data_IF_681268091354
#
_entry.id   IF_681268091354
#
_cell.length_a   1.000
_cell.length_b   1.000
_cell.length_c   1.000
_cell.angle_alpha   90.00
_cell.angle_beta   90.00
_cell.angle_gamma   90.00
#
_symmetry.space_group_name_H-M   'P 1'
#
loop_
_entity.id
_entity.type
_entity.pdbx_description
1 polymer ?
#
# COMPACT_ATOMS: atom_id res chain seq x y z
N UNK A 1 -18.44 4.77 -4.80
CA UNK A 1 -17.44 4.71 -4.13
C UNK A 1 -17.94 5.33 -2.66
N UNK A 2 -18.29 6.75 -2.42
CA UNK A 2 -18.30 7.69 -1.27
C UNK A 2 -19.45 6.56 0.12
N UNK A 3 -20.25 5.79 -0.19
CA UNK A 3 -21.52 4.87 0.56
C UNK A 3 -20.58 3.65 1.26
N UNK A 4 -19.23 3.62 0.77
CA UNK A 4 -18.93 2.37 1.04
C UNK A 4 -17.53 2.60 1.67
N UNK A 5 -17.48 3.77 2.17
CA UNK A 5 -16.33 4.09 3.38
C UNK A 5 -16.72 5.00 4.40
N UNK A 6 -18.12 5.19 4.02
CA UNK A 6 -19.18 5.72 5.08
C UNK A 6 -19.19 4.70 6.14
N UNK A 7 -19.79 3.82 5.80
CA UNK A 7 -20.05 2.70 6.77
C UNK A 7 -18.99 2.10 7.26
N UNK A 8 -17.62 2.47 7.16
CA UNK A 8 -16.45 1.74 8.17
C UNK A 8 -16.51 3.30 9.09
N UNK A 9 -16.71 3.01 10.63
CA UNK A 9 -16.88 3.93 11.45
C UNK A 9 -15.89 3.55 12.58
N UNK A 10 -15.68 4.27 13.24
CA UNK A 10 -15.04 3.68 14.84
C UNK A 10 -14.21 2.40 14.64
N UNK A 11 -13.43 2.19 13.67
CA UNK A 11 -12.20 1.19 13.88
C UNK A 11 -10.98 1.62 13.46
N UNK A 12 -10.08 0.24 13.50
CA UNK A 12 -8.43 0.72 13.57
C UNK A 12 -7.82 0.14 11.91
N UNK A 13 -7.99 1.10 11.18
CA UNK A 13 -7.84 0.71 9.98
C UNK A 13 -6.30 0.61 9.76
N UNK A 14 -5.54 0.15 9.05
CA UNK A 14 -4.41 -0.35 8.50
C UNK A 14 -4.30 0.61 6.97
N UNK A 15 -3.27 1.14 6.81
CA UNK A 15 -3.07 1.18 4.97
C UNK A 15 -2.10 0.90 4.55
N UNK A 16 -1.47 0.07 3.49
CA UNK A 16 -0.66 -0.46 3.18
C UNK A 16 -0.05 0.02 1.43
N UNK A 17 -0.27 1.39 1.30
CA UNK A 17 0.08 1.30 -0.27
C UNK A 17 1.42 1.12 -0.58
N UNK A 18 1.55 0.23 -2.10
CA UNK A 18 2.59 -0.70 -2.26
C UNK A 18 3.77 0.66 -2.72
N UNK A 19 4.69 -0.03 -2.18
CA UNK A 19 6.31 0.83 -2.70
C UNK A 19 6.63 1.03 -3.91
N UNK A 20 6.06 0.62 -5.10
CA UNK A 20 6.25 0.82 -6.32
C UNK A 20 6.12 1.94 -7.53
N UNK A 21 6.63 2.94 -6.55
CA UNK A 21 6.22 4.86 -7.07
C UNK A 21 5.51 5.27 -6.04
N UNK A 22 5.20 6.91 -5.92
CA UNK A 22 4.21 7.54 -5.79
C UNK A 22 3.05 7.60 -6.07
N UNK A 23 2.47 7.17 -7.22
CA UNK A 23 1.41 6.55 -7.72
C UNK A 23 -0.27 5.72 -7.10
N UNK A 24 1.14 5.29 -5.92
CA UNK A 24 0.34 3.87 -5.06
C UNK A 24 -0.12 4.82 -4.24
N UNK A 25 0.48 5.59 -3.28
CA UNK A 25 0.70 6.49 -2.24
C UNK A 25 -0.19 7.72 -2.71
N UNK A 26 0.19 8.57 -3.60
CA UNK A 26 -0.55 9.71 -3.68
C UNK A 26 -1.82 9.55 -3.94
N UNK A 27 -2.88 8.24 -4.84
CA UNK A 27 -4.34 7.66 -5.09
C UNK A 27 -4.89 7.32 -3.22
N UNK A 28 -4.00 6.96 -2.53
CA UNK A 28 -4.62 6.69 -0.95
C UNK A 28 -4.83 7.74 -0.25
N UNK A 29 -4.25 9.10 -0.47
CA UNK A 29 -4.39 10.26 0.00
C UNK A 29 -5.30 10.66 0.18
N UNK A 30 -6.50 10.62 -0.69
CA UNK A 30 -8.07 10.90 -0.43
C UNK A 30 -8.87 10.49 -0.11
N UNK A 31 -8.31 8.84 0.21
CA UNK A 31 -9.17 8.16 0.89
C UNK A 31 -9.30 7.65 2.52
N UNK A 32 -7.56 8.14 2.32
CA UNK A 32 -7.11 8.49 4.37
C UNK A 32 -7.59 9.56 4.56
N UNK A 33 -7.64 10.36 4.01
CA UNK A 33 -8.62 11.84 4.12
C UNK A 33 -9.76 11.19 4.62
N UNK A 34 -10.46 10.60 4.19
CA UNK A 34 -12.14 10.92 4.13
C UNK A 34 -12.29 9.54 5.04
N UNK A 35 -11.20 8.75 5.18
CA UNK A 35 -11.17 7.65 6.42
C UNK A 35 -11.09 7.97 7.83
N UNK A 36 -9.69 8.85 7.88
CA UNK A 36 -9.28 9.09 9.01
C UNK A 36 -10.19 10.32 10.01
N UNK A 37 -11.56 10.62 9.30
CA UNK A 37 -13.27 11.35 10.28
C UNK A 37 -13.46 10.43 10.80
N UNK A 38 -13.65 9.51 11.04
CA UNK A 38 -14.42 8.47 11.98
C UNK A 38 -13.24 7.17 12.18
N UNK A 39 -12.05 6.95 11.91
CA UNK A 39 -11.23 6.31 12.12
C UNK A 39 -9.95 6.57 12.45
N UNK A 40 -9.68 5.37 13.27
CA UNK A 40 -8.34 5.46 13.65
C UNK A 40 -7.15 4.76 12.61
N UNK A 41 -6.83 5.64 12.10
CA UNK A 41 -5.48 5.21 10.59
C UNK A 41 -3.93 5.26 10.83
N UNK A 42 -3.62 4.10 10.66
CA UNK A 42 -2.38 4.03 10.75
C UNK A 42 -1.38 3.58 9.61
N UNK A 43 -0.64 4.08 9.19
CA UNK A 43 0.12 3.83 7.81
C UNK A 43 1.01 3.14 7.93
N UNK A 44 1.25 1.76 6.91
CA UNK A 44 1.97 0.85 6.94
C UNK A 44 2.71 0.48 5.92
N UNK A 45 3.50 1.39 5.41
CA UNK A 45 4.19 1.09 4.07
C UNK A 45 5.82 1.53 3.96
N UNK A 46 6.68 1.84 2.95
CA UNK A 46 8.15 1.92 2.74
C UNK A 46 8.59 2.42 1.72
N UNK A 47 10.13 3.10 1.45
CA UNK A 47 10.81 3.93 0.72
C UNK A 47 9.77 5.61 0.61
N UNK A 48 9.71 5.47 -0.74
CA UNK A 48 9.37 6.70 -1.33
C UNK A 48 8.06 6.87 -1.27
N UNK A 49 7.01 6.29 -0.43
CA UNK A 49 5.92 5.98 -0.75
C UNK A 49 5.50 6.76 1.24
N UNK A 50 6.71 6.10 1.97
CA UNK A 50 6.38 6.63 2.72
C UNK A 50 7.11 8.09 3.40
N UNK A 51 7.74 8.24 2.71
CA UNK A 51 8.27 9.79 2.82
C UNK A 51 7.14 10.84 2.03
N UNK A 52 6.58 10.63 1.16
CA UNK A 52 5.49 11.36 0.94
C UNK A 52 4.28 11.29 2.23
N UNK A 53 4.14 9.88 2.23
CA UNK A 53 2.80 10.02 3.44
C UNK A 53 3.20 10.41 5.10
N UNK A 54 4.54 10.55 5.29
CA UNK A 54 4.76 11.21 6.38
C UNK A 54 4.79 12.46 6.41
N UNK A 55 4.98 13.01 5.11
CA UNK A 55 4.91 14.67 4.87
C UNK A 55 3.13 15.09 5.15
N UNK A 56 2.33 14.12 4.40
CA UNK A 56 0.79 14.77 4.14
C UNK A 56 0.41 14.05 5.38
N UNK A 57 0.76 13.29 6.03
CA UNK A 57 0.06 12.84 7.45
C UNK A 57 0.75 12.72 8.38
N UNK A 58 1.53 13.99 8.95
CA UNK A 58 2.53 13.59 9.77
C UNK A 58 1.60 13.33 11.83
N UNK A 59 0.42 13.65 11.95
CA UNK A 59 -0.52 13.19 12.46
C UNK A 59 -0.87 12.08 12.95
N UNK A 60 -0.52 11.08 12.18
CA UNK A 60 -0.96 9.67 11.96
C UNK A 60 0.28 9.07 12.35
N UNK A 61 0.25 7.75 12.75
CA UNK A 61 0.86 6.50 13.46
C UNK A 61 1.18 5.68 12.17
N UNK A 62 2.76 5.95 11.86
CA UNK A 62 3.02 5.83 10.76
C UNK A 62 4.29 4.54 11.00
N UNK A 63 4.23 3.26 10.18
CA UNK A 63 5.00 1.98 10.81
C UNK A 63 5.88 2.01 9.60
N UNK A 64 7.11 1.74 9.44
CA UNK A 64 7.96 1.43 8.35
C UNK A 64 8.10 -0.10 8.49
N UNK A 65 7.81 -0.67 7.05
CA UNK A 65 7.65 -2.22 6.76
C UNK A 65 8.56 -2.47 5.79
N UNK A 66 9.18 -4.07 5.81
CA UNK A 66 10.38 -4.61 4.74
C UNK A 66 9.72 -3.91 3.15
N UNK A 67 10.31 -3.10 2.65
CA UNK A 67 10.62 -3.07 0.94
C UNK A 67 10.51 -3.84 0.29
N UNK A 68 9.61 -4.11 -0.95
CA UNK A 68 9.90 -5.26 -1.64
C UNK A 68 10.30 -4.94 -2.45
N UNK A 69 11.68 -3.82 -2.48
CA UNK A 69 12.65 -3.35 -3.63
C UNK A 69 12.94 -3.52 -4.78
N UNK A 70 11.68 -3.27 -5.54
CA UNK A 70 11.29 -3.41 -6.94
C UNK A 70 12.36 -2.08 -7.33
N UNK A 71 13.37 -2.69 -7.93
CA UNK A 71 13.86 -2.12 -9.35
C UNK A 71 13.53 -2.06 -10.83
N UNK A 72 13.54 -0.57 -11.09
CA UNK A 72 12.92 -0.32 -12.34
C UNK A 72 14.50 -0.33 -13.48
N UNK A 73 13.55 -0.52 -14.12
CA UNK A 73 14.63 -0.92 -15.29
C UNK A 73 15.17 0.73 -16.27
N UNK A 74 16.01 1.24 -16.36
CA UNK A 74 16.56 2.32 -17.39
C UNK A 74 15.75 2.58 -18.20
N UNK A 75 14.96 1.87 -19.33
CA UNK A 75 13.95 1.94 -19.56
C UNK A 75 12.76 0.65 -19.92
N UNK A 76 11.72 1.67 -20.96
CA UNK A 76 10.31 0.57 -19.99
C UNK A 76 10.33 -0.87 -20.37
N UNK A 77 10.97 -1.21 -21.52
CA UNK A 77 11.23 -2.54 -21.97
C UNK A 77 12.01 -3.39 -20.75
N UNK A 78 13.35 -3.07 -20.28
CA UNK A 78 13.96 -3.54 -19.10
C UNK A 78 13.27 -3.68 -17.74
N UNK A 79 12.11 -2.32 -17.06
CA UNK A 79 11.08 -2.21 -16.38
C UNK A 79 10.35 -3.55 -16.73
N UNK A 80 9.79 -3.70 -17.97
CA UNK A 80 8.80 -4.91 -17.89
C UNK A 80 9.45 -6.35 -17.37
N UNK A 81 11.00 -6.66 -18.16
CA UNK A 81 11.57 -7.77 -17.35
C UNK A 81 12.17 -7.22 -16.41
N UNK A 82 12.61 -6.81 -15.77
CA UNK A 82 12.91 -6.62 -14.17
C UNK A 82 11.71 -6.95 -13.46
N UNK A 83 10.50 -6.78 -13.54
CA UNK A 83 9.44 -7.11 -13.12
C UNK A 83 9.13 -8.39 -13.05
N UNK A 84 9.02 -8.98 -14.01
CA UNK A 84 8.88 -10.65 -14.93
C UNK A 84 9.87 -11.28 -13.74
N UNK A 85 10.89 -11.11 -13.83
CA UNK A 85 11.87 -11.52 -13.14
C UNK A 85 12.21 -11.34 -11.90
N UNK A 86 11.36 -10.64 -11.43
CA UNK A 86 10.95 -10.21 -9.45
C UNK A 86 9.75 -10.97 -8.93
N UNK A 87 8.99 -11.58 -9.99
CA UNK A 87 7.86 -12.41 -9.43
C UNK A 87 7.88 -13.64 -8.78
N UNK A 88 8.13 -13.72 -7.65
CA UNK A 88 8.16 -15.00 -6.81
C UNK A 88 7.42 -16.20 -7.55
N UNK A 89 8.13 -17.35 -8.12
CA UNK A 89 7.10 -18.27 -8.39
C UNK A 89 6.52 -18.97 -7.83
N UNK A 90 6.66 -18.37 -6.64
CA UNK A 90 5.09 -18.78 -5.73
C UNK A 90 3.72 -17.96 -5.73
N UNK A 91 4.05 -16.44 -6.40
CA UNK A 91 2.95 -15.98 -6.92
C UNK A 91 2.22 -16.74 -7.86
N UNK A 92 2.72 -17.12 -8.99
CA UNK A 92 2.47 -18.31 -9.89
C UNK A 92 2.42 -19.26 -10.00
N UNK A 93 2.32 -19.87 -8.68
CA UNK A 93 1.78 -21.16 -8.17
C UNK A 93 0.68 -20.78 -7.07
N UNK A 94 -0.66 -20.85 -7.35
CA UNK A 94 -1.89 -21.79 -6.31
C UNK A 94 -2.44 -20.60 -5.73
N UNK A 95 -4.11 -20.32 -6.12
CA UNK A 95 -5.54 -20.31 -5.62
C UNK A 95 -5.28 -21.47 -4.43
N UNK A 96 -4.83 -21.23 -3.45
CA UNK A 96 -5.30 -21.33 -1.60
C UNK A 96 -5.21 -20.30 -1.35
N UNK A 97 -6.72 -20.17 -0.97
CA UNK A 97 -7.16 -19.44 0.12
C UNK A 97 -6.40 -20.29 1.22
N UNK A 98 -5.82 -18.99 2.11
CA UNK A 98 -5.70 -19.52 3.53
C UNK A 98 -6.77 -19.05 3.94
N UNK A 99 -7.57 -19.74 4.36
CA UNK A 99 -8.77 -19.48 5.48
C UNK A 99 -8.53 -19.53 6.76
N UNK A 100 -8.23 -18.86 7.37
CA UNK A 100 -7.49 -18.35 9.30
C UNK A 100 -8.99 -18.89 9.65
N UNK A 101 -9.17 -20.79 9.79
CA UNK A 101 -10.93 -20.91 10.84
C UNK A 101 -9.96 -20.24 12.28
N UNK A 102 -11.23 -19.90 12.84
CA UNK A 102 -11.20 -19.70 13.93
C UNK A 102 -9.90 -19.37 15.22
#
# INVERSE_FOLDING_TARGET
MHTRLTSITQKTVIITPLDWGLGHATRCIPIIRELQKTNTCIIATSGRALDLLKQEFAHLQIEEIPAYGIAYGKNKFLTIIKLLLQIPKSVITKNKEVVIAD
#
